data_IF_159948801604
#
_entry.id   IF_159948801604
#
_cell.length_a   1.000
_cell.length_b   1.000
_cell.length_c   1.000
_cell.angle_alpha   90.00
_cell.angle_beta   90.00
_cell.angle_gamma   90.00
#
_symmetry.space_group_name_H-M   'P 1'
#
loop_
_entity.id
_entity.type
_entity.pdbx_description
1 polymer ?
#
# COMPACT_ATOMS: atom_id res chain seq x y z
N UNK A 1 6.61 2.96 -15.36
CA UNK A 1 7.30 3.46 -14.43
C UNK A 1 6.32 3.64 -12.99
N UNK A 2 6.40 3.20 -12.33
CA UNK A 2 6.01 3.88 -10.88
C UNK A 2 6.09 4.67 -10.20
N UNK A 3 5.52 5.41 -9.43
CA UNK A 3 5.47 6.85 -8.47
C UNK A 3 6.55 6.49 -7.22
N UNK A 4 6.68 6.86 -7.18
CA UNK A 4 7.70 7.00 -5.56
C UNK A 4 6.59 7.22 -4.75
N UNK A 5 5.60 7.64 -5.01
CA UNK A 5 4.41 8.10 -3.93
C UNK A 5 2.80 7.58 -4.73
N UNK A 6 1.89 7.17 -3.54
CA UNK A 6 0.72 6.71 -4.41
C UNK A 6 -0.24 7.77 -3.29
N UNK A 7 -1.42 7.75 -3.86
CA UNK A 7 -2.39 8.61 -2.86
C UNK A 7 -3.63 7.55 -3.18
N UNK A 8 -4.46 7.07 -1.83
CA UNK A 8 -6.16 6.56 -1.58
C UNK A 8 -6.66 8.42 -1.73
N UNK A 9 -7.53 8.47 -3.19
CA UNK A 9 -8.11 9.16 -3.35
C UNK A 9 -9.18 9.18 -3.04
N UNK A 10 -9.33 9.65 -1.60
CA UNK A 10 -10.67 9.76 -0.76
C UNK A 10 -12.20 10.17 -2.00
N UNK A 11 -11.75 11.13 -2.32
CA UNK A 11 -13.57 11.98 -3.47
C UNK A 11 -13.62 10.65 -4.33
N UNK A 12 -12.96 9.85 -4.68
CA UNK A 12 -13.07 8.62 -5.89
C UNK A 12 -13.48 7.45 -6.08
N UNK A 13 -12.23 7.17 -4.57
CA UNK A 13 -12.22 5.86 -4.10
C UNK A 13 -11.71 4.99 -4.94
N UNK A 14 -10.29 5.28 -5.48
CA UNK A 14 -9.43 5.15 -5.96
C UNK A 14 -7.68 5.63 -5.90
N UNK A 15 -6.99 4.22 -6.63
CA UNK A 15 -5.78 4.50 -6.20
C UNK A 15 -5.02 4.93 -7.44
N UNK A 16 -4.50 6.39 -6.85
CA UNK A 16 -3.40 7.00 -8.06
C UNK A 16 -2.25 7.83 -8.21
N UNK A 17 -1.41 7.22 -8.80
CA UNK A 17 -0.24 8.12 -8.67
C UNK A 17 0.07 9.21 -8.27
N UNK A 18 1.01 9.50 -7.10
CA UNK A 18 1.51 11.05 -7.26
C UNK A 18 1.98 11.82 -7.61
N UNK A 19 2.50 13.22 -7.78
CA UNK A 19 3.11 13.12 -8.57
C UNK A 19 3.54 14.63 -8.04
N UNK A 20 3.25 14.85 -6.31
CA UNK A 20 3.97 15.58 -5.16
C UNK A 20 3.52 16.40 -4.41
N UNK A 21 3.75 17.33 -4.43
CA UNK A 21 3.07 18.31 -3.01
C UNK A 21 3.18 19.76 -2.95
N UNK A 22 2.39 20.16 -2.69
CA UNK A 22 2.45 21.81 -2.32
C UNK A 22 1.98 21.99 -0.70
N UNK A 23 2.99 22.10 0.00
CA UNK A 23 2.78 22.44 1.84
C UNK A 23 2.24 23.65 1.40
N UNK A 24 2.38 24.89 1.18
CA UNK A 24 2.03 26.13 1.43
C UNK A 24 0.59 25.89 1.14
N UNK A 25 0.00 25.59 0.24
CA UNK A 25 -1.46 25.32 -0.30
C UNK A 25 -1.81 24.19 0.45
N UNK A 26 -1.45 23.61 0.95
CA UNK A 26 -2.29 22.18 1.64
C UNK A 26 -2.59 21.13 0.38
N UNK A 27 -1.89 21.20 -1.19
CA UNK A 27 -2.65 20.77 -1.95
C UNK A 27 -1.51 19.03 -2.49
N UNK A 28 -1.99 18.22 -3.40
CA UNK A 28 -1.48 16.85 -3.38
C UNK A 28 -1.68 16.71 -5.18
N UNK A 29 -1.05 16.86 -5.84
CA UNK A 29 -1.35 16.44 -6.81
C UNK A 29 -1.13 15.04 -7.60
N UNK A 30 -2.14 14.35 -8.01
CA UNK A 30 -2.20 12.95 -8.37
C UNK A 30 -2.71 13.05 -9.82
N UNK A 31 -2.15 11.31 -10.81
CA UNK A 31 -2.74 11.13 -11.85
C UNK A 31 -3.88 11.46 -11.95
N UNK A 32 -4.39 11.94 -13.39
CA UNK A 32 -5.83 12.13 -13.47
C UNK A 32 -6.45 10.63 -13.73
N UNK A 33 -5.47 9.52 -14.26
CA UNK A 33 -5.59 8.25 -14.32
C UNK A 33 -5.89 7.28 -13.51
N UNK A 34 -6.47 6.54 -12.64
CA UNK A 34 -6.37 5.78 -11.43
C UNK A 34 -5.84 4.82 -11.81
N UNK A 35 -4.92 4.15 -11.04
CA UNK A 35 -4.09 2.61 -11.13
C UNK A 35 -5.13 1.41 -11.96
N UNK A 36 -6.38 1.52 -11.26
CA UNK A 36 -6.82 0.25 -12.17
C UNK A 36 -7.90 0.54 -13.17
N UNK A 37 -7.28 1.99 -14.07
CA UNK A 37 -8.06 2.21 -15.31
C UNK A 37 -6.89 2.07 -15.96
N UNK A 38 -5.60 1.71 -15.75
CA UNK A 38 -4.72 1.12 -16.97
C UNK A 38 -4.75 0.06 -17.22
N UNK A 39 -5.53 -0.07 -18.41
CA UNK A 39 -5.51 -1.18 -19.14
C UNK A 39 -4.92 -1.57 -20.56
N UNK A 40 -4.08 -0.98 -20.85
CA UNK A 40 -3.11 -1.20 -21.71
C UNK A 40 -3.39 -0.33 -23.25
N UNK A 41 -5.08 0.90 -22.82
CA UNK A 41 -5.13 1.90 -23.89
C UNK A 41 -4.44 3.01 -23.24
N UNK A 42 -3.70 3.14 -24.63
CA UNK A 42 -2.95 4.72 -24.68
C UNK A 42 -4.30 5.75 -23.71
N UNK A 43 -4.09 6.91 -22.86
CA UNK A 43 -4.78 7.63 -21.86
C UNK A 43 -3.69 8.65 -21.92
N UNK A 44 -4.84 10.07 -22.00
CA UNK A 44 -3.89 11.50 -21.99
C UNK A 44 -3.90 11.32 -20.53
N UNK A 45 -2.91 11.83 -19.51
CA UNK A 45 -3.04 12.13 -18.29
C UNK A 45 -2.14 13.21 -17.83
N UNK A 46 -2.83 13.70 -16.93
CA UNK A 46 -2.50 15.30 -16.28
C UNK A 46 -2.93 14.72 -14.73
N UNK A 47 -2.02 16.05 -13.92
CA UNK A 47 -1.82 16.00 -12.30
C UNK A 47 -3.69 16.74 -12.08
N UNK A 48 -4.41 16.54 -11.13
CA UNK A 48 -5.35 16.60 -10.62
C UNK A 48 -5.29 17.04 -9.43
N UNK A 49 -5.42 18.20 -8.76
CA UNK A 49 -5.53 18.72 -7.32
C UNK A 49 -6.20 18.33 -6.47
N UNK A 50 -5.63 17.83 -5.48
CA UNK A 50 -6.59 17.53 -4.58
C UNK A 50 -6.28 17.71 -3.24
N UNK A 51 -7.14 18.59 -2.16
CA UNK A 51 -6.11 18.99 -0.20
C UNK A 51 -5.74 17.76 0.08
N UNK A 52 -5.16 17.94 0.68
CA UNK A 52 -4.29 16.96 1.69
C UNK A 52 -5.31 16.72 2.36
N UNK A 53 -6.69 17.00 3.14
CA UNK A 53 -8.06 15.95 3.45
C UNK A 53 -8.65 15.01 2.57
N UNK A 54 -8.37 15.39 1.27
CA UNK A 54 -9.03 14.30 0.14
C UNK A 54 -8.25 13.00 0.07
N UNK A 55 -7.04 13.36 0.31
CA UNK A 55 -6.25 11.85 -0.08
C UNK A 55 -5.76 11.56 1.20
N UNK A 56 -4.96 9.80 0.99
CA UNK A 56 -4.24 9.60 1.90
C UNK A 56 -2.58 9.25 1.09
N UNK A 57 -1.62 10.03 0.72
CA UNK A 57 -0.21 9.70 0.21
C UNK A 57 0.49 8.68 0.94
N UNK A 58 1.19 7.64 0.45
CA UNK A 58 1.76 6.42 0.67
C UNK A 58 3.07 6.40 0.15
N UNK A 59 4.17 6.51 0.59
CA UNK A 59 5.50 6.23 0.08
C UNK A 59 6.16 4.98 -0.58
N UNK A 60 6.90 4.69 -1.78
CA UNK A 60 7.20 3.47 -2.14
C UNK A 60 8.37 2.92 -0.56
N UNK A 61 8.40 1.58 -0.71
CA UNK A 61 9.33 1.00 0.05
C UNK A 61 10.52 1.43 -0.35
N UNK A 62 10.57 1.18 -1.97
CA UNK A 62 12.02 1.16 -2.80
C UNK A 62 12.36 -0.14 -2.77
N UNK A 63 11.65 -0.99 -2.34
CA UNK A 63 11.56 -3.32 -2.34
C UNK A 63 10.33 -3.54 -3.23
N UNK A 64 10.15 -5.02 -4.11
CA UNK A 64 9.51 -5.78 -4.78
C UNK A 64 9.53 -6.75 -3.83
N UNK A 65 8.33 -7.05 -4.46
CA UNK A 65 7.73 -8.74 -3.65
C UNK A 65 8.40 -9.78 -4.97
N UNK A 66 8.02 -10.73 -4.59
CA UNK A 66 8.52 -12.11 -5.19
C UNK A 66 7.55 -11.91 -6.66
N UNK A 67 6.96 -11.90 -7.01
CA UNK A 67 6.84 -11.32 -8.12
C UNK A 67 6.94 -9.88 -8.66
N UNK A 68 7.54 -9.23 -8.18
CA UNK A 68 8.48 -7.95 -9.12
C UNK A 68 7.69 -6.92 -8.63
N UNK A 69 6.28 -6.59 -8.04
CA UNK A 69 5.31 -6.16 -7.59
C UNK A 69 6.32 -4.56 -6.58
N UNK A 70 5.66 -3.42 -7.01
CA UNK A 70 6.62 -2.82 -6.16
C UNK A 70 5.87 -2.90 -4.93
N UNK A 71 6.25 -2.57 -3.33
CA UNK A 71 5.28 -2.30 -2.53
C UNK A 71 5.12 -1.15 -1.55
N UNK A 72 4.28 -0.85 -1.59
CA UNK A 72 4.37 1.01 -0.99
C UNK A 72 3.87 0.74 0.50
N UNK A 73 3.74 1.84 1.11
CA UNK A 73 3.23 1.78 2.74
C UNK A 73 1.89 1.32 2.43
N UNK A 74 1.35 0.75 3.43
CA UNK A 74 -0.10 0.23 3.16
C UNK A 74 -0.54 -0.50 2.64
N UNK A 75 0.41 -1.39 1.80
CA UNK A 75 0.12 -2.75 0.85
C UNK A 75 0.01 -4.13 2.51
N UNK A 76 -0.77 -4.64 1.89
CA UNK A 76 -0.76 -6.08 3.01
C UNK A 76 -0.06 -7.28 1.73
N UNK A 77 0.67 -7.89 2.62
CA UNK A 77 1.45 -8.93 1.93
C UNK A 77 1.04 -10.23 2.52
N UNK A 78 1.25 -11.61 1.85
CA UNK A 78 0.88 -12.61 2.28
C UNK A 78 2.53 -13.35 2.21
N UNK A 79 2.73 -14.15 3.09
CA UNK A 79 3.07 -15.74 2.97
C UNK A 79 3.18 -16.61 3.69
N UNK A 80 2.69 -17.97 2.57
CA UNK A 80 2.43 -19.39 3.12
C UNK A 80 2.21 -19.49 4.31
N UNK A 81 3.49 -19.62 5.16
CA UNK A 81 4.30 -19.93 6.38
C UNK A 81 3.80 -19.26 7.21
N UNK A 82 3.53 -17.56 7.18
CA UNK A 82 3.69 -16.59 7.73
C UNK A 82 2.12 -15.70 8.23
N UNK A 83 1.36 -16.12 6.81
CA UNK A 83 0.34 -15.09 6.96
C UNK A 83 0.19 -13.79 6.40
N UNK A 84 -0.75 -12.94 6.62
CA UNK A 84 -1.00 -11.77 6.25
C UNK A 84 -0.36 -10.64 7.24
N UNK A 85 0.40 -9.69 6.64
CA UNK A 85 0.89 -8.84 7.33
C UNK A 85 0.60 -7.36 6.62
N UNK A 86 0.77 -6.07 7.54
CA UNK A 86 0.66 -4.91 6.49
C UNK A 86 2.09 -4.07 6.56
N UNK A 87 2.24 -3.20 5.75
CA UNK A 87 4.02 -2.36 5.59
C UNK A 87 3.15 -1.57 5.72
N UNK A 88 4.14 -1.02 7.33
CA UNK A 88 4.00 0.16 7.87
C UNK A 88 5.69 0.88 8.08
N UNK A 89 5.55 2.08 8.76
CA UNK A 89 6.84 3.10 8.57
C UNK A 89 6.48 3.84 9.86
N UNK A 90 7.57 4.28 11.10
CA UNK A 90 8.90 3.61 10.70
C UNK A 90 8.45 1.78 11.51
N UNK A 91 9.83 1.11 11.37
CA UNK A 91 9.43 0.00 12.37
C UNK A 91 9.51 0.48 13.76
N UNK A 92 9.99 0.79 14.81
CA UNK A 92 10.00 1.69 15.62
C UNK A 92 10.64 3.05 15.63
N UNK A 93 10.54 3.69 16.64
CA UNK A 93 11.21 4.94 17.12
C UNK A 93 12.71 4.78 16.84
N UNK A 94 13.39 3.96 16.91
CA UNK A 94 14.77 3.74 16.88
C UNK A 94 15.23 2.94 15.63
N UNK A 95 14.49 2.65 15.02
CA UNK A 95 14.82 1.86 13.62
C UNK A 95 14.32 2.46 12.48
N UNK A 96 14.39 3.37 11.51
CA UNK A 96 14.25 3.88 10.40
C UNK A 96 13.81 3.31 9.55
N UNK A 97 13.06 1.80 9.65
CA UNK A 97 12.97 1.02 8.26
C UNK A 97 11.38 0.70 8.39
N UNK A 98 11.19 0.32 7.04
CA UNK A 98 9.96 -0.35 7.15
C UNK A 98 9.56 -1.44 7.44
N UNK A 99 8.75 -1.79 8.11
CA UNK A 99 8.37 -3.08 8.77
C UNK A 99 7.05 -3.91 8.31
N UNK A 100 7.09 -5.14 8.75
CA UNK A 100 5.26 -6.09 8.84
C UNK A 100 4.93 -6.03 9.87
N UNK A 101 3.47 -6.15 10.12
CA UNK A 101 2.84 -5.88 11.38
C UNK A 101 1.66 -7.13 10.97
N UNK A 102 1.54 -8.09 12.07
CA UNK A 102 0.53 -9.06 11.95
C UNK A 102 -0.62 -8.64 12.00
N UNK A 103 -1.29 -8.32 11.59
CA UNK A 103 -2.70 -8.36 11.83
C UNK A 103 -3.45 -8.31 12.90
N UNK A 104 -3.41 -9.37 13.70
CA UNK A 104 -4.04 -9.85 14.79
C UNK A 104 -3.66 -9.54 15.70
N UNK A 105 -1.89 -9.78 16.18
CA UNK A 105 -1.64 -9.31 17.19
C UNK A 105 -0.62 -8.24 16.83
N UNK A 106 -0.71 -7.48 16.09
CA UNK A 106 0.33 -6.46 15.88
C UNK A 106 1.80 -6.46 15.77
N UNK A 107 2.02 -7.67 16.26
CA UNK A 107 3.66 -8.31 15.93
C UNK A 107 4.21 -7.67 15.32
N UNK A 108 5.57 -7.14 15.05
CA UNK A 108 5.92 -6.48 13.99
C UNK A 108 7.37 -7.91 13.52
N UNK A 109 8.13 -7.33 12.34
CA UNK A 109 8.93 -7.68 11.82
C UNK A 109 9.72 -6.62 10.83
N UNK A 110 10.78 -6.46 10.56
CA UNK A 110 11.44 -5.40 9.54
C UNK A 110 10.85 -6.28 8.47
N UNK A 111 10.82 -5.25 7.15
CA UNK A 111 10.54 -5.85 6.22
C UNK A 111 12.09 -5.74 5.39
N UNK A 112 12.37 -7.07 5.43
CA UNK A 112 13.60 -7.48 4.52
C UNK A 112 13.45 -9.22 3.71
N UNK A 113 14.15 -9.02 2.70
CA UNK A 113 14.31 -10.04 1.86
C UNK A 113 12.46 -10.37 1.38
N UNK A 114 11.67 -9.19 0.79
CA UNK A 114 10.70 -9.17 0.56
C UNK A 114 10.29 -9.72 -0.61
N UNK A 115 11.45 -9.49 -1.64
CA UNK A 115 11.15 -10.17 -3.18
C UNK A 115 11.63 -11.29 -2.76
N UNK A 116 11.73 -12.16 -1.74
CA UNK A 116 11.73 -13.73 -1.86
C UNK A 116 11.24 -14.48 -1.78
N UNK A 117 10.30 -13.61 -0.68
CA UNK A 117 8.74 -14.82 -0.25
C UNK A 117 7.86 -13.80 -0.38
N UNK A 118 7.21 -12.61 -0.17
CA UNK A 118 6.31 -11.86 0.12
C UNK A 118 5.76 -11.51 -1.08
N UNK A 119 3.90 -11.65 -0.82
CA UNK A 119 3.04 -11.18 -2.15
C UNK A 119 2.18 -10.29 -1.81
N UNK A 120 2.29 -9.19 -2.64
CA UNK A 120 1.37 -7.99 -2.41
C UNK A 120 -0.27 -8.36 -2.77
N UNK A 121 -0.72 -8.85 -1.86
CA UNK A 121 -2.33 -9.33 -2.33
C UNK A 121 -3.37 -8.35 -2.14
N UNK A 122 -2.62 -6.77 -1.96
CA UNK A 122 -3.73 -5.71 -1.59
C UNK A 122 -3.40 -4.70 -0.66
N UNK A 123 -4.06 -3.83 -0.42
CA UNK A 123 -3.69 -2.65 0.46
C UNK A 123 -5.03 -2.36 1.28
N UNK A 124 -4.70 -1.43 2.27
CA UNK A 124 -5.99 -1.08 3.37
C UNK A 124 -6.65 -0.37 3.24
N UNK A 125 -6.49 -0.10 2.06
CA UNK A 125 -7.73 1.00 1.69
C UNK A 125 -8.74 0.42 0.63
N UNK A 126 -8.11 -0.69 -0.18
CA UNK A 126 -9.04 -1.54 -1.17
C UNK A 126 -9.67 -2.96 -1.20
N UNK A 127 -8.77 -3.28 0.35
CA UNK A 127 -8.45 -4.88 0.38
C UNK A 127 -9.00 -4.61 1.88
N UNK A 128 -10.23 -3.76 2.81
CA UNK A 128 -10.14 -4.04 3.71
C UNK A 128 -10.71 -4.94 4.50
N UNK A 129 -11.26 -6.04 3.62
CA UNK A 129 -12.01 -7.19 3.90
C UNK A 129 -10.70 -8.02 4.52
N UNK A 130 -9.18 -7.79 4.11
CA UNK A 130 -8.12 -8.35 4.98
C UNK A 130 -7.55 -7.73 6.23
N UNK A 131 -8.04 -7.21 6.51
CA UNK A 131 -7.60 -6.38 7.96
C UNK A 131 -8.12 -7.13 8.89
N UNK A 132 -9.38 -7.80 8.61
CA UNK A 132 -10.51 -8.40 10.14
C UNK A 132 -9.38 -9.23 10.60
N UNK A 133 -9.69 -9.38 11.85
CA UNK A 133 -8.74 -9.69 12.86
C UNK A 133 -9.09 -11.34 12.92
N UNK A 134 -9.49 -12.21 12.10
CA UNK A 134 -10.35 -13.52 12.35
C UNK A 134 -8.76 -14.58 12.37
N UNK A 135 -8.66 -15.11 12.94
CA UNK A 135 -7.92 -16.34 12.61
C UNK A 135 -7.53 -17.03 11.63
N UNK A 136 -6.45 -16.95 10.94
CA UNK A 136 -5.99 -17.47 10.10
C UNK A 136 -6.70 -19.17 9.87
N UNK A 137 -6.61 -19.78 10.79
CA UNK A 137 -7.30 -21.15 10.99
C UNK A 137 -8.70 -21.37 11.10
N UNK A 138 -9.28 -20.32 11.39
CA UNK A 138 -10.50 -20.25 11.39
C UNK A 138 -11.07 -20.51 10.05
N UNK A 139 -10.42 -20.42 9.01
CA UNK A 139 -10.89 -20.82 7.69
C UNK A 139 -11.03 -22.00 7.19
N UNK A 140 -9.96 -22.64 8.24
CA UNK A 140 -9.82 -23.99 8.15
C UNK A 140 -10.90 -24.63 8.63
N UNK A 141 -11.51 -23.98 9.51
CA UNK A 141 -12.34 -24.47 10.34
C UNK A 141 -13.42 -24.46 9.99
N UNK A 142 -13.50 -23.94 9.49
CA UNK A 142 -14.36 -24.12 9.33
C UNK A 142 -14.70 -24.56 8.70
N UNK A 143 -14.48 -25.00 8.98
CA UNK A 143 -14.31 -26.05 8.40
C UNK A 143 -14.45 -26.49 8.00
#
# INVERSE_FOLDING_TARGET
>A
MKHKFRAWDKTTNQMRGCYGFNEMEQEVYVCSVADDEFNGQLKTVHALKRSFDEVVVMQSTGLKDKDGVEIYEGDILYHPLQGVRKVFYPYSESVASYGLREISTGFGSTLQDAHAVWQVIGNIHQSSELLETKPYSDESEEK
#
